data_IF_792398898712
#
_entry.id   IF_792398898712
#
_cell.length_a   1.000
_cell.length_b   1.000
_cell.length_c   1.000
_cell.angle_alpha   90.00
_cell.angle_beta   90.00
_cell.angle_gamma   90.00
#
_symmetry.space_group_name_H-M   'P 1'
#
loop_
_entity.id
_entity.type
_entity.pdbx_description
1 polymer ?
#
# COMPACT_ATOMS: atom_id res chain seq x y z
N UNK A 1 4.63 20.38 -7.92
CA UNK A 1 3.22 21.54 -7.64
C UNK A 1 2.60 20.78 -8.68
N UNK A 2 2.81 19.78 -9.44
CA UNK A 2 2.22 19.07 -10.94
C UNK A 2 1.41 18.23 -10.82
N UNK A 3 1.27 17.40 -9.19
CA UNK A 3 0.42 16.22 -9.35
C UNK A 3 -1.05 16.44 -9.01
N UNK A 4 -1.28 17.52 -8.01
CA UNK A 4 -2.34 17.71 -7.88
C UNK A 4 -3.29 18.26 -9.05
N UNK A 5 -3.00 19.22 -9.97
CA UNK A 5 -3.49 19.51 -11.07
C UNK A 5 -3.72 18.91 -12.17
N UNK A 6 -2.73 17.76 -12.40
CA UNK A 6 -3.20 16.58 -12.92
C UNK A 6 -4.08 15.72 -12.33
N UNK A 7 -4.13 14.95 -11.11
CA UNK A 7 -5.48 14.82 -10.66
C UNK A 7 -6.38 15.44 -10.35
N UNK A 8 -6.33 16.92 -10.80
CA UNK A 8 -7.81 17.20 -10.56
C UNK A 8 -7.96 17.30 -12.13
N UNK A 9 -7.43 17.42 -12.73
CA UNK A 9 -7.84 17.56 -14.60
C UNK A 9 -8.46 15.90 -14.74
N UNK A 10 -7.66 15.25 -14.25
CA UNK A 10 -8.37 13.63 -14.30
C UNK A 10 -9.83 13.59 -13.52
N UNK A 11 -9.98 14.12 -12.37
CA UNK A 11 -11.31 14.11 -11.77
C UNK A 11 -12.07 14.77 -12.47
N UNK A 12 -12.08 15.80 -13.11
CA UNK A 12 -13.27 15.90 -13.76
C UNK A 12 -13.17 15.81 -14.96
N UNK A 13 -12.15 15.31 -15.77
CA UNK A 13 -12.31 14.06 -17.11
C UNK A 13 -13.53 13.13 -16.65
N UNK A 14 -13.35 12.55 -15.28
CA UNK A 14 -13.97 11.44 -14.97
C UNK A 14 -15.34 11.22 -14.18
N UNK A 15 -15.20 13.05 -13.96
CA UNK A 15 -16.79 13.01 -13.33
C UNK A 15 -18.09 13.50 -14.82
N UNK A 16 -16.74 13.85 -16.27
CA UNK A 16 -18.05 14.44 -17.40
C UNK A 16 -18.56 12.65 -17.64
N UNK A 17 -17.77 12.10 -17.88
CA UNK A 17 -17.60 10.24 -18.02
C UNK A 17 -18.87 9.68 -17.39
N UNK A 18 -18.95 10.23 -16.11
CA UNK A 18 -19.94 9.42 -15.37
C UNK A 18 -20.88 9.94 -15.66
N UNK A 19 -21.79 10.85 -16.67
CA UNK A 19 -22.40 11.43 -17.03
C UNK A 19 -23.37 10.34 -18.01
N UNK A 20 -22.39 10.31 -18.91
CA UNK A 20 -22.77 9.21 -20.10
C UNK A 20 -23.18 7.72 -19.74
N UNK A 21 -22.46 7.61 -18.86
CA UNK A 21 -22.78 6.14 -18.16
C UNK A 21 -24.20 5.64 -17.87
N UNK A 22 -24.76 6.97 -17.48
CA UNK A 22 -26.65 7.38 -16.71
C UNK A 22 -27.20 6.81 -18.45
N UNK A 23 -26.95 6.78 -19.53
CA UNK A 23 -27.97 7.56 -20.41
C UNK A 23 -27.79 6.23 -21.61
N UNK A 24 -26.61 5.41 -21.89
CA UNK A 24 -26.48 4.70 -23.06
C UNK A 24 -28.07 3.61 -23.52
N UNK A 25 -28.97 3.58 -24.46
CA UNK A 25 -29.62 2.55 -24.75
C UNK A 25 -28.97 2.54 -26.01
N UNK A 26 -27.85 1.76 -26.59
CA UNK A 26 -27.05 1.72 -27.53
C UNK A 26 -27.35 0.09 -27.58
N UNK A 27 -27.22 -0.06 -28.74
CA UNK A 27 -27.66 -1.92 -28.69
C UNK A 27 -26.13 -2.68 -29.15
N UNK A 28 -25.91 -3.82 -28.09
CA UNK A 28 -24.39 -4.21 -27.96
C UNK A 28 -23.91 -4.19 -29.16
N UNK A 29 -22.70 -4.42 -28.65
CA UNK A 29 -21.70 -4.08 -30.44
C UNK A 29 -21.60 -5.72 -30.75
N UNK A 30 -21.15 -6.17 -31.90
CA UNK A 30 -20.79 -7.48 -32.09
C UNK A 30 -19.92 -8.32 -31.86
N UNK A 31 -20.07 -9.04 -31.20
CA UNK A 31 -19.23 -10.08 -30.40
C UNK A 31 -17.94 -10.31 -31.20
N UNK A 32 -18.00 -10.41 -32.49
CA UNK A 32 -16.91 -10.82 -33.33
C UNK A 32 -16.38 -9.88 -34.51
N UNK A 33 -16.57 -8.34 -34.11
CA UNK A 33 -15.93 -7.20 -34.18
C UNK A 33 -14.54 -7.05 -33.78
N UNK A 34 -13.83 -6.70 -34.58
CA UNK A 34 -12.23 -6.25 -34.16
C UNK A 34 -11.96 -5.33 -32.77
N UNK A 35 -13.55 -4.58 -32.62
CA UNK A 35 -13.43 -3.28 -31.74
C UNK A 35 -14.23 -3.99 -30.50
N UNK A 36 -14.87 -4.96 -30.37
CA UNK A 36 -15.37 -5.60 -29.23
C UNK A 36 -14.23 -6.31 -28.11
N UNK A 37 -14.13 -5.67 -26.93
CA UNK A 37 -13.88 -5.92 -25.58
C UNK A 37 -14.39 -6.55 -24.65
N UNK A 38 -13.90 -8.14 -24.53
CA UNK A 38 -14.50 -9.21 -23.39
C UNK A 38 -14.54 -8.57 -22.36
N UNK A 39 -15.59 -9.28 -21.30
CA UNK A 39 -15.09 -9.16 -20.03
C UNK A 39 -13.99 -9.63 -19.35
N UNK A 40 -13.57 -10.37 -20.16
CA UNK A 40 -12.00 -11.24 -19.74
C UNK A 40 -10.95 -10.27 -19.99
N UNK A 41 -11.39 -9.57 -21.37
CA UNK A 41 -10.37 -8.69 -21.71
C UNK A 41 -10.41 -7.17 -20.62
N UNK A 42 -11.45 -6.67 -19.95
CA UNK A 42 -11.24 -6.30 -18.85
C UNK A 42 -11.05 -6.62 -17.80
N UNK A 43 -11.34 -7.85 -17.13
CA UNK A 43 -10.80 -8.92 -15.69
C UNK A 43 -9.32 -9.02 -15.67
N UNK A 44 -8.79 -9.34 -17.20
CA UNK A 44 -7.52 -9.27 -17.28
C UNK A 44 -6.60 -8.15 -17.15
N UNK A 45 -6.72 -7.05 -17.70
CA UNK A 45 -6.15 -5.72 -17.90
C UNK A 45 -6.49 -5.03 -16.03
N UNK A 46 -7.32 -5.12 -15.75
CA UNK A 46 -8.16 -5.13 -13.73
C UNK A 46 -6.97 -5.92 -13.08
N UNK A 47 -6.66 -7.23 -13.12
CA UNK A 47 -6.19 -7.99 -12.10
C UNK A 47 -4.27 -8.21 -12.87
N UNK A 48 -4.29 -8.03 -13.84
CA UNK A 48 -2.55 -7.99 -13.92
C UNK A 48 -2.24 -6.37 -13.04
N UNK A 49 -2.72 -5.47 -13.44
CA UNK A 49 -2.99 -3.82 -12.56
C UNK A 49 -3.01 -4.10 -11.35
N UNK A 50 -4.08 -5.08 -10.79
CA UNK A 50 -4.07 -5.23 -9.13
C UNK A 50 -2.89 -6.06 -8.48
N UNK A 51 -2.14 -7.09 -9.66
CA UNK A 51 -1.42 -7.73 -8.94
C UNK A 51 -0.21 -6.72 -9.07
N UNK A 52 0.29 -5.83 -9.90
CA UNK A 52 1.06 -4.80 -9.96
C UNK A 52 1.44 -3.97 -8.43
N UNK A 53 0.21 -3.07 -8.73
CA UNK A 53 -0.40 -2.61 -7.22
C UNK A 53 0.01 -3.41 -6.16
N UNK A 54 -0.49 -4.87 -5.38
CA UNK A 54 -0.21 -5.45 -4.55
C UNK A 54 0.99 -6.11 -4.92
N UNK A 55 1.75 -6.38 -4.96
CA UNK A 55 3.28 -6.94 -5.75
C UNK A 55 4.46 -4.71 -5.24
N UNK A 56 4.03 -4.00 -5.67
CA UNK A 56 4.40 -3.17 -5.38
C UNK A 56 4.21 -2.50 -3.90
N UNK A 57 2.95 -2.77 -3.03
CA UNK A 57 2.49 -2.39 -2.12
C UNK A 57 2.83 -3.73 -0.95
N UNK A 58 2.86 -4.86 -1.46
CA UNK A 58 2.87 -5.66 -0.59
C UNK A 58 4.41 -6.37 -0.35
N UNK A 59 5.75 -5.24 -0.16
CA UNK A 59 7.15 -5.84 -0.10
C UNK A 59 7.04 -6.04 1.12
N UNK A 60 7.82 -7.76 1.74
CA UNK A 60 7.58 -7.93 2.81
C UNK A 60 9.23 -7.50 3.27
N UNK A 61 8.82 -7.23 4.69
CA UNK A 61 10.09 -7.36 5.52
C UNK A 61 11.49 -8.77 6.04
N UNK A 62 11.67 -8.32 6.38
CA UNK A 62 13.34 -9.51 6.17
C UNK A 62 12.44 -10.94 7.23
N UNK A 63 12.09 -11.65 6.20
CA UNK A 63 11.85 -12.57 7.50
C UNK A 63 12.37 -13.97 7.56
N UNK A 64 12.79 -13.90 9.11
CA UNK A 64 13.66 -14.81 9.68
C UNK A 64 13.03 -15.97 10.02
N UNK A 65 11.88 -16.30 9.67
CA UNK A 65 11.36 -17.80 10.17
C UNK A 65 11.35 -18.85 9.07
N UNK A 66 11.88 -19.99 9.29
CA UNK A 66 12.09 -21.08 8.69
C UNK A 66 11.34 -21.46 7.60
N UNK A 67 9.89 -21.46 8.54
CA UNK A 67 8.96 -21.79 7.49
C UNK A 67 7.94 -21.69 6.24
N UNK A 68 8.41 -22.20 4.90
CA UNK A 68 8.09 -21.33 3.85
C UNK A 68 6.66 -21.15 3.62
N UNK A 69 5.49 -21.89 4.26
CA UNK A 69 4.33 -21.32 4.05
C UNK A 69 3.50 -20.57 4.85
N UNK A 70 4.20 -20.22 6.14
CA UNK A 70 3.79 -18.94 7.11
C UNK A 70 4.83 -18.12 5.85
N UNK A 71 5.56 -17.83 5.57
CA UNK A 71 6.17 -16.22 4.60
C UNK A 71 5.23 -16.72 3.51
N UNK A 72 5.00 -17.38 2.89
CA UNK A 72 3.58 -17.18 2.22
C UNK A 72 2.31 -16.58 2.60
N UNK A 73 2.10 -17.22 3.04
CA UNK A 73 0.50 -16.48 4.35
C UNK A 73 0.58 -15.27 4.80
N UNK A 74 2.21 -14.76 5.56
CA UNK A 74 2.42 -13.47 5.75
C UNK A 74 2.44 -12.44 4.28
N UNK A 75 3.17 -13.28 3.60
CA UNK A 75 2.88 -12.44 2.19
C UNK A 75 1.25 -12.27 1.45
N UNK A 76 0.75 -13.45 1.32
CA UNK A 76 -0.50 -13.12 1.00
C UNK A 76 -1.34 -12.10 2.03
N UNK A 77 -1.46 -12.05 3.45
CA UNK A 77 -1.99 -11.01 4.07
C UNK A 77 -1.73 -9.54 3.90
N UNK A 78 -0.16 -9.65 3.93
CA UNK A 78 -0.30 -8.30 2.84
C UNK A 78 -0.68 -7.94 1.55
N UNK A 79 -0.53 -8.72 0.68
CA UNK A 79 -1.38 -8.59 0.27
C UNK A 79 -3.14 -8.50 -0.18
N UNK A 80 -3.61 -8.67 0.95
CA UNK A 80 -5.00 -9.08 1.31
C UNK A 80 -5.31 -7.76 1.75
N UNK A 81 -4.29 -7.27 2.67
CA UNK A 81 -4.21 -5.54 3.56
C UNK A 81 -4.11 -4.17 2.27
N UNK A 82 -3.38 -5.18 1.12
CA UNK A 82 -3.17 -3.75 0.28
C UNK A 82 -4.47 -3.87 -1.04
N UNK A 83 -5.68 -4.87 -0.45
CA UNK A 83 -6.74 -4.64 -1.26
C UNK A 83 -7.70 -3.85 -0.74
N UNK A 84 -8.13 -4.80 0.73
CA UNK A 84 -9.19 -4.42 1.36
C UNK A 84 -8.52 -2.65 2.41
N UNK A 85 -7.82 -2.37 2.49
CA UNK A 85 -6.97 -1.35 3.16
C UNK A 85 -5.87 -0.67 2.58
N UNK A 86 -5.58 -0.20 1.37
CA UNK A 86 -4.71 0.29 0.77
C UNK A 86 -4.12 1.63 1.41
N UNK A 87 -4.69 2.20 1.86
CA UNK A 87 -4.74 3.83 2.73
C UNK A 87 -3.87 3.41 3.92
N UNK A 88 -3.58 1.77 4.62
CA UNK A 88 -3.04 1.66 5.43
C UNK A 88 -1.39 1.73 5.08
N UNK A 89 -1.62 0.75 3.80
CA UNK A 89 0.11 0.40 2.97
C UNK A 89 0.47 1.29 2.66
N UNK A 90 -0.21 2.33 2.01
CA UNK A 90 0.35 4.17 1.72
C UNK A 90 0.96 4.33 2.64
N UNK A 91 0.40 4.55 3.71
CA UNK A 91 1.09 5.48 5.44
C UNK A 91 1.75 4.55 6.00
N UNK A 92 1.93 3.02 5.30
CA UNK A 92 3.15 2.49 6.15
C UNK A 92 3.96 2.51 5.55
N UNK A 93 4.01 3.03 4.24
CA UNK A 93 5.78 3.35 3.01
C UNK A 93 5.94 4.79 3.55
N UNK A 94 4.73 5.68 3.65
CA UNK A 94 5.42 6.76 4.32
C UNK A 94 6.13 6.98 5.51
N UNK A 95 5.47 6.23 6.45
CA UNK A 95 5.79 6.02 8.14
C UNK A 95 7.35 5.62 7.80
N UNK A 96 7.59 4.18 7.37
CA UNK A 96 8.87 3.89 6.81
C UNK A 96 9.94 5.16 6.29
N UNK A 97 9.46 5.68 5.33
CA UNK A 97 10.10 6.67 4.21
C UNK A 97 10.93 7.61 6.04
N UNK A 98 10.06 8.13 6.60
CA UNK A 98 10.36 9.26 7.68
C UNK A 98 11.56 8.52 8.42
N UNK A 99 11.09 7.62 9.20
CA UNK A 99 12.16 7.19 9.85
C UNK A 99 13.13 6.93 9.62
N UNK A 100 13.23 5.69 8.19
CA UNK A 100 14.21 5.79 7.34
C UNK A 100 14.92 7.36 7.42
N UNK A 101 14.37 8.62 7.49
CA UNK A 101 15.04 9.43 6.59
C UNK A 101 15.87 10.41 8.54
N UNK A 102 15.43 9.63 9.68
CA UNK A 102 16.10 9.94 10.63
C UNK A 102 17.33 9.10 10.93
N UNK A 103 17.05 7.69 10.98
CA UNK A 103 18.06 7.15 11.07
C UNK A 103 18.96 7.38 10.22
N UNK A 104 19.08 8.18 8.95
CA UNK A 104 19.77 8.60 8.01
C UNK A 104 20.66 9.95 8.58
N UNK A 105 19.46 10.55 9.18
CA UNK A 105 20.09 12.02 9.95
C UNK A 105 20.87 11.61 11.01
N UNK A 106 20.55 10.62 12.08
CA UNK A 106 21.41 10.52 12.94
C UNK A 106 22.74 9.87 13.08
N UNK A 107 22.60 8.79 11.90
CA UNK A 107 23.97 8.12 11.21
C UNK A 107 24.84 9.04 10.25
N UNK A 108 24.23 10.38 10.14
CA UNK A 108 24.80 10.89 8.74
C UNK A 108 26.67 10.96 9.02
N UNK A 109 27.30 10.95 10.38
CA UNK A 109 28.65 11.22 10.22
C UNK A 109 29.17 9.92 9.93
N UNK A 110 28.36 8.51 9.85
CA UNK A 110 28.76 7.53 9.54
C UNK A 110 28.64 7.20 8.12
N UNK A 111 28.47 8.04 7.04
CA UNK A 111 28.40 8.12 6.14
C UNK A 111 26.75 6.99 5.62
N UNK A 112 26.01 6.99 6.21
CA UNK A 112 24.51 6.15 6.04
C UNK A 112 23.76 7.05 5.01
N UNK A 113 22.89 5.98 4.39
CA UNK A 113 22.23 7.24 3.48
C UNK A 113 20.69 6.24 3.88
N UNK A 114 19.59 6.78 3.64
CA UNK A 114 18.31 6.42 3.88
C UNK A 114 17.86 4.67 3.14
N UNK A 115 18.98 4.39 2.64
CA UNK A 115 18.68 3.07 2.04
C UNK A 115 19.19 1.66 3.44
N UNK A 116 20.41 2.39 4.16
CA UNK A 116 20.49 1.93 5.80
C UNK A 116 19.43 2.05 6.90
N UNK A 117 18.82 3.15 6.76
CA UNK A 117 17.69 3.38 7.43
C UNK A 117 16.26 2.33 7.01
N UNK A 118 15.98 2.28 5.78
CA UNK A 118 15.12 1.43 5.56
C UNK A 118 15.82 -0.37 5.86
N UNK A 119 16.94 -0.32 5.35
CA UNK A 119 17.27 -1.77 6.35
C UNK A 119 17.67 -2.28 7.27
N UNK A 120 17.84 -1.41 8.21
CA UNK A 120 17.28 -1.33 9.86
C UNK A 120 16.24 -1.17 9.82
N UNK A 121 14.54 -1.09 9.49
CA UNK A 121 13.96 -1.25 9.75
C UNK A 121 13.16 -2.32 8.66
N UNK A 122 13.69 -3.12 7.91
CA UNK A 122 13.16 -3.92 7.50
C UNK A 122 13.66 -5.56 8.09
N UNK A 123 14.62 -5.12 9.14
CA UNK A 123 15.31 -6.22 10.33
C UNK A 123 16.05 -6.57 9.70
N UNK A 124 17.14 -5.98 8.80
CA UNK A 124 18.68 -6.41 8.22
C UNK A 124 19.79 -6.53 8.93
N UNK A 125 19.49 -6.17 9.83
CA UNK A 125 20.86 -5.73 10.76
C UNK A 125 20.79 -6.63 12.48
N UNK A 126 21.53 -7.65 12.61
CA UNK A 126 21.84 -8.63 13.37
C UNK A 126 23.09 -8.40 13.91
N UNK A 127 23.43 -8.19 15.43
CA UNK A 127 23.93 -7.94 16.21
C UNK A 127 24.77 -9.88 16.54
N UNK A 128 25.50 -10.00 16.39
CA UNK A 128 26.22 -11.61 17.13
C UNK A 128 27.31 -11.34 18.27
N UNK A 129 26.62 -11.42 19.75
CA UNK A 129 27.30 -11.22 20.64
C UNK A 129 27.84 -13.38 21.24
N UNK A 130 28.67 -14.04 20.65
CA UNK A 130 28.90 -15.56 21.19
C UNK A 130 28.03 -16.12 19.98
N UNK A 131 27.02 -17.09 20.83
CA UNK A 131 25.99 -17.85 20.18
C UNK A 131 24.52 -17.03 20.45
N UNK A 132 24.70 -15.80 21.34
CA UNK A 132 23.22 -15.01 20.75
C UNK A 132 23.31 -14.15 19.40
N UNK A 133 21.98 -14.07 19.41
CA UNK A 133 21.92 -12.95 17.58
C UNK A 133 20.75 -12.24 18.20
N UNK A 134 20.78 -10.98 18.25
CA UNK A 134 20.35 -9.87 18.74
C UNK A 134 19.62 -9.11 17.06
N UNK A 135 18.40 -8.62 17.33
CA UNK A 135 18.03 -7.92 15.95
C UNK A 135 17.62 -6.57 16.41
N UNK A 136 18.59 -6.07 15.60
CA UNK A 136 19.02 -4.55 15.39
C UNK A 136 17.71 -3.78 14.88
N UNK A 137 16.66 -3.37 15.67
CA UNK A 137 15.36 -2.54 15.17
C UNK A 137 15.22 -1.14 15.82
N UNK A 138 15.86 -0.86 17.00
CA UNK A 138 15.49 0.27 17.74
C UNK A 138 16.67 0.84 17.68
N UNK A 139 16.77 2.56 17.97
CA UNK A 139 18.10 3.71 18.00
C UNK A 139 18.50 3.02 18.72
N UNK A 140 18.38 3.01 20.23
CA UNK A 140 19.29 2.38 21.28
C UNK A 140 19.85 1.06 20.61
N UNK A 141 20.01 -0.05 19.98
CA UNK A 141 20.39 -0.93 19.68
C UNK A 141 21.29 -0.57 18.53
N UNK A 142 21.19 0.41 17.50
CA UNK A 142 21.68 0.97 16.84
C UNK A 142 23.44 2.19 17.19
N UNK A 143 22.58 2.58 18.32
CA UNK A 143 23.29 3.61 18.77
C UNK A 143 25.19 2.43 19.30
N UNK A 144 24.65 1.19 20.14
CA UNK A 144 25.19 0.39 20.81
C UNK A 144 26.69 -0.18 19.30
N UNK A 145 25.78 0.03 18.05
CA UNK A 145 26.95 -0.41 16.99
C UNK A 145 27.88 0.61 16.97
N UNK A 146 27.72 2.01 17.27
CA UNK A 146 28.66 3.17 17.30
C UNK A 146 29.83 2.90 18.56
N UNK A 147 29.63 2.18 19.44
CA UNK A 147 30.34 1.42 20.86
C UNK A 147 31.97 0.61 19.82
N UNK A 148 33.01 1.39 19.97
CA UNK A 148 33.32 0.70 18.85
C UNK A 148 34.56 -0.79 19.57
N UNK A 149 33.31 -1.50 19.94
CA UNK A 149 33.56 -2.79 19.80
C UNK A 149 33.28 -4.21 19.19
N UNK A 150 32.72 -3.61 17.91
CA UNK A 150 32.39 -4.54 16.77
C UNK A 150 33.73 -4.42 15.44
N UNK A 151 33.40 -5.83 15.17
CA UNK A 151 33.97 -6.33 13.71
C UNK A 151 33.49 -5.87 12.74
N UNK A 152 33.82 -4.75 12.03
CA UNK A 152 33.40 -4.28 10.63
C UNK A 152 32.09 -3.40 10.73
N UNK A 153 32.34 -2.52 11.05
CA UNK A 153 31.20 -1.48 11.66
C UNK A 153 30.87 -0.60 9.71
N UNK A 154 31.63 -0.99 8.81
CA UNK A 154 31.34 -0.25 8.07
C UNK A 154 30.49 -1.12 6.52
N UNK A 155 28.91 -0.69 6.95
CA UNK A 155 28.26 -1.25 5.61
C UNK A 155 28.19 -0.55 3.88
N UNK A 156 28.04 -0.33 3.12
CA UNK A 156 28.68 0.61 2.56
C UNK A 156 26.86 0.78 1.30
N UNK A 157 26.47 1.16 1.05
CA UNK A 157 24.95 1.55 0.07
C UNK A 157 25.08 0.62 -1.42
N UNK A 158 26.57 0.00 -1.84
CA UNK A 158 26.49 -0.50 -2.79
C UNK A 158 26.04 -2.08 -2.38
N UNK A 159 27.06 -2.44 -1.42
CA UNK A 159 26.64 -3.78 -0.69
C UNK A 159 25.18 -4.28 -0.52
N UNK A 160 24.44 -3.08 0.40
CA UNK A 160 22.93 -3.35 0.46
C UNK A 160 22.19 -3.02 -1.13
N UNK A 161 22.55 -2.17 -1.90
CA UNK A 161 21.75 -2.87 -3.40
C UNK A 161 22.27 -3.91 -3.87
N UNK A 162 23.05 -4.43 -3.77
CA UNK A 162 23.82 -5.42 -4.97
C UNK A 162 23.12 -6.86 -3.85
N UNK A 163 22.52 -6.70 -2.50
CA UNK A 163 21.60 -7.40 -2.26
C UNK A 163 19.90 -7.57 -2.79
N UNK A 164 19.88 -6.57 -3.37
CA UNK A 164 18.36 -6.19 -3.51
C UNK A 164 18.33 -7.25 -4.46
N UNK A 165 16.94 -7.73 -5.01
CA UNK A 165 16.76 -8.45 -6.32
C UNK A 165 15.85 -7.71 -7.47
N UNK A 166 15.62 -6.50 -7.00
CA UNK A 166 14.51 -5.64 -8.01
C UNK A 166 15.94 -4.57 -8.53
N UNK A 167 16.10 -4.44 -9.97
CA UNK A 167 16.61 -3.58 -10.93
C UNK A 167 15.88 -3.00 -11.67
N UNK A 168 16.35 -1.42 -11.73
CA UNK A 168 15.03 -0.46 -12.26
C UNK A 168 15.18 -0.17 -13.42
N UNK A 169 14.64 -1.43 -14.37
CA UNK A 169 14.18 -1.99 -15.28
C UNK A 169 12.81 -2.19 -14.95
N UNK A 170 12.60 -3.06 -13.88
CA UNK A 170 11.57 -4.03 -13.53
C UNK A 170 10.67 -2.44 -12.81
N UNK A 171 10.70 -1.67 -11.77
CA UNK A 171 10.58 -0.79 -11.33
C UNK A 171 9.71 0.30 -12.78
N UNK A 172 10.76 0.25 -13.72
CA UNK A 172 10.04 0.90 -14.70
C UNK A 172 8.61 0.58 -15.98
N UNK A 173 9.00 -0.77 -15.94
CA UNK A 173 7.80 -1.99 -16.42
C UNK A 173 6.53 -1.46 -15.56
N UNK A 174 7.10 -1.54 -14.33
CA UNK A 174 5.62 -1.39 -13.18
C UNK A 174 5.16 -0.47 -13.59
N UNK A 175 5.72 0.85 -13.46
CA UNK A 175 5.66 2.70 -13.66
C UNK A 175 4.80 2.64 -14.95
N UNK A 176 5.34 2.04 -16.38
CA UNK A 176 4.85 1.90 -17.68
C UNK A 176 3.32 1.28 -17.50
N UNK A 177 3.53 0.22 -16.84
CA UNK A 177 1.74 -0.44 -17.08
C UNK A 177 1.08 0.17 -16.35
N UNK A 178 1.38 0.64 -14.79
CA UNK A 178 -0.10 1.76 -14.59
C UNK A 178 0.05 2.65 -15.01
N UNK A 179 0.62 3.27 -16.03
CA UNK A 179 0.46 4.82 -16.30
C UNK A 179 -0.32 4.63 -17.63
N UNK A 180 -0.06 2.96 -18.70
CA UNK A 180 -1.20 2.70 -19.67
C UNK A 180 -2.22 2.54 -18.91
N UNK A 181 -2.55 1.56 -18.09
CA UNK A 181 -3.73 1.84 -17.50
C UNK A 181 -4.51 2.69 -16.94
N UNK A 182 -4.24 3.83 -16.62
CA UNK A 182 -4.60 4.82 -16.26
C UNK A 182 -5.21 6.06 -17.50
N UNK A 183 -3.90 5.67 -18.34
CA UNK A 183 -4.10 6.69 -19.83
C UNK A 183 -5.62 5.91 -20.52
N UNK A 184 -5.50 4.44 -19.98
CA UNK A 184 -6.75 3.94 -20.71
C UNK A 184 -8.19 3.98 -20.57
N UNK A 185 -8.19 4.19 -18.99
CA UNK A 185 -9.04 4.79 -18.37
C UNK A 185 -9.80 5.86 -18.80
N UNK A 186 -8.92 7.17 -18.99
CA UNK A 186 -8.80 8.41 -18.96
C UNK A 186 -9.73 8.37 -20.57
N UNK A 187 -8.73 7.84 -21.08
CA UNK A 187 -9.27 7.36 -23.04
C UNK A 187 -10.97 7.52 -22.78
N UNK A 188 -11.41 6.12 -22.06
CA UNK A 188 -12.35 5.75 -22.15
C UNK A 188 -13.53 6.40 -21.69
N UNK A 189 -13.02 7.29 -20.61
CA UNK A 189 -13.52 8.61 -19.83
C UNK A 189 -13.96 9.67 -21.18
N UNK A 190 -12.90 10.36 -21.59
CA UNK A 190 -13.34 10.95 -22.91
C UNK A 190 -13.49 11.03 -23.94
N UNK A 191 -13.54 9.58 -24.25
CA UNK A 191 -14.79 9.17 -25.41
C UNK A 191 -15.95 8.70 -24.80
N UNK A 192 -17.02 9.15 -23.91
CA UNK A 192 -18.01 8.78 -23.18
C UNK A 192 -18.00 7.42 -23.46
N UNK A 193 -16.85 6.45 -23.34
CA UNK A 193 -17.11 5.02 -22.93
C UNK A 193 -17.19 4.76 -21.96
N UNK A 194 -18.39 3.75 -21.56
CA UNK A 194 -18.14 2.87 -20.16
C UNK A 194 -17.16 2.42 -19.59
N UNK A 195 -16.92 3.47 -18.27
CA UNK A 195 -16.15 2.63 -17.34
C UNK A 195 -16.64 1.50 -16.08
N UNK A 196 -15.96 0.12 -15.91
CA UNK A 196 -16.70 -0.65 -15.22
C UNK A 196 -15.91 -0.12 -14.01
N UNK A 197 -17.30 -0.48 -12.68
CA UNK A 197 -16.82 -0.26 -11.65
C UNK A 197 -15.35 -1.41 -10.81
N UNK A 198 -15.14 -2.07 -11.52
CA UNK A 198 -13.63 -2.78 -11.00
C UNK A 198 -12.73 -2.14 -12.12
N UNK A 199 -12.60 -1.27 -12.73
CA UNK A 199 -11.74 -0.48 -13.37
C UNK A 199 -11.38 0.90 -12.48
N UNK A 200 -12.71 1.17 -11.75
CA UNK A 200 -12.67 2.61 -11.04
C UNK A 200 -11.71 1.84 -9.87
N UNK A 201 -12.26 1.17 -9.04
CA UNK A 201 -11.49 0.51 -7.80
C UNK A 201 -10.09 0.42 -8.66
N UNK A 202 -9.69 -0.28 -9.67
CA UNK A 202 -8.22 -0.76 -9.96
C UNK A 202 -7.33 0.80 -10.18
N UNK A 203 -8.11 1.46 -10.83
CA UNK A 203 -7.90 3.41 -11.15
C UNK A 203 -7.54 3.63 -9.57
N UNK A 204 -8.30 3.46 -8.45
CA UNK A 204 -8.19 4.12 -7.10
C UNK A 204 -6.81 3.29 -6.54
N UNK A 205 -6.30 2.04 -7.12
CA UNK A 205 -5.46 1.28 -6.36
C UNK A 205 -4.03 1.78 -7.35
N UNK A 206 -4.10 2.04 -8.29
CA UNK A 206 -2.92 2.21 -9.00
C UNK A 206 -2.62 3.88 -8.75
N UNK A 207 -3.29 4.82 -8.61
CA UNK A 207 -2.93 6.00 -8.02
C UNK A 207 -2.25 6.09 -6.65
N UNK A 208 -3.35 4.95 -5.88
CA UNK A 208 -2.77 5.42 -4.57
C UNK A 208 -1.08 4.43 -4.64
N UNK A 209 -0.82 3.87 -5.39
CA UNK A 209 0.51 3.10 -5.76
C UNK A 209 1.65 4.36 -6.11
N UNK A 210 1.28 5.46 -6.92
CA UNK A 210 2.03 6.19 -7.16
C UNK A 210 3.40 6.81 -5.68
N UNK A 211 2.46 7.53 -4.83
CA UNK A 211 3.73 7.73 -3.66
C UNK A 211 4.07 6.24 -3.08
N UNK A 212 3.79 4.75 -3.40
CA UNK A 212 4.82 4.00 -2.90
C UNK A 212 5.91 4.30 -3.53
N UNK A 213 5.88 3.85 -5.28
CA UNK A 213 7.32 4.00 -5.82
C UNK A 213 8.19 5.59 -5.49
N UNK A 214 7.81 6.49 -4.91
CA UNK A 214 8.53 7.68 -4.43
C UNK A 214 8.99 7.43 -2.68
N UNK A 215 7.84 6.56 -2.27
CA UNK A 215 8.22 6.47 -0.86
C UNK A 215 9.30 5.39 -0.64
N UNK A 216 8.96 4.53 -1.32
CA UNK A 216 10.02 3.06 -1.70
C UNK A 216 11.18 3.50 -2.62
N UNK A 217 11.21 4.22 -3.05
CA UNK A 217 12.24 4.05 -4.25
C UNK A 217 13.58 3.97 -3.69
N UNK A 218 14.13 3.93 -2.38
CA UNK A 218 15.57 3.91 -1.48
C UNK A 218 15.75 2.64 -0.49
N UNK A 219 14.29 1.76 -0.78
CA UNK A 219 14.16 0.47 0.06
C UNK A 219 14.61 -0.54 -0.87
N UNK A 220 15.48 -1.29 -0.10
CA UNK A 220 16.14 -2.03 -1.15
C UNK A 220 15.51 -3.57 -1.00
N UNK A 221 15.03 -3.94 -2.34
CA UNK A 221 13.71 -5.09 -2.51
C UNK A 221 14.16 -6.52 -2.66
N UNK A 222 13.56 -6.76 -2.41
CA UNK A 222 13.42 -8.52 -1.88
C UNK A 222 15.22 -9.05 -1.30
N UNK A 223 15.60 -8.70 -0.13
CA UNK A 223 16.90 -8.85 0.42
C UNK A 223 16.40 -10.20 1.38
N UNK A 224 16.84 -11.45 1.23
CA UNK A 224 16.48 -12.71 1.55
C UNK A 224 17.43 -12.86 3.13
N UNK A 225 18.64 -11.83 3.52
CA UNK A 225 19.74 -12.26 4.24
C UNK A 225 19.86 -10.82 4.96
N UNK A 226 19.91 -10.90 6.02
CA UNK A 226 20.28 -9.60 6.79
C UNK A 226 22.01 -9.42 7.55
N UNK A 227 22.06 -8.34 7.31
CA UNK A 227 23.77 -8.60 8.15
C UNK A 227 24.12 -8.62 8.80
N UNK A 228 25.06 -9.34 9.25
CA UNK A 228 25.60 -9.50 10.53
C UNK A 228 26.92 -9.16 10.89
N UNK A 229 26.58 -8.07 12.09
CA UNK A 229 27.86 -7.80 12.91
C UNK A 229 28.01 -8.75 13.87
N UNK A 230 29.48 -8.19 13.94
CA UNK A 230 30.17 -9.43 15.38
C UNK A 230 30.76 -8.93 16.35
N UNK A 231 30.26 -9.16 17.48
CA UNK A 231 31.14 -8.33 18.84
C UNK A 231 32.43 -8.91 18.77
N UNK A 232 33.36 -8.04 19.71
CA UNK A 232 34.78 -8.26 19.49
C UNK A 232 35.03 -9.21 20.61
N UNK A 233 35.26 -10.29 20.88
CA UNK A 233 34.94 -11.14 21.78
C UNK A 233 36.28 -10.83 22.24
N UNK A 234 36.42 -10.45 23.91
CA UNK A 234 37.70 -10.70 24.66
C UNK A 234 38.01 -12.05 24.81
N UNK A 235 39.55 -12.25 24.31
CA UNK A 235 40.12 -13.19 24.29
C UNK A 235 40.24 -13.65 25.52
N UNK A 236 39.25 -14.92 25.99
CA UNK A 236 39.86 -16.06 27.26
C UNK A 236 39.79 -17.42 26.48
N UNK A 237 40.70 -18.10 27.00
CA UNK A 237 41.09 -19.01 26.38
C UNK A 237 40.70 -20.61 26.52
N UNK A 238 40.25 -21.56 25.35
CA UNK A 238 40.41 -23.00 25.30
C UNK A 238 38.52 -23.30 25.79
N UNK A 239 38.43 -24.24 24.72
CA UNK A 239 37.56 -25.17 25.03
C UNK A 239 36.87 -26.05 23.58
N UNK A 240 37.60 -26.93 23.10
CA UNK A 240 36.67 -27.62 22.08
C UNK A 240 35.24 -28.57 22.49
N UNK A 241 34.71 -28.11 21.53
CA UNK A 241 33.68 -28.99 20.92
C UNK A 241 32.98 -29.06 19.85
N UNK A 242 32.86 -30.07 18.69
CA UNK A 242 32.33 -29.87 17.33
C UNK A 242 30.89 -30.21 17.94
N UNK A 243 30.20 -29.23 17.92
CA UNK A 243 28.56 -29.66 18.01
C UNK A 243 28.13 -29.14 17.04
N UNK A 244 27.48 -29.42 16.45
CA UNK A 244 26.49 -29.50 14.92
C UNK A 244 25.23 -28.53 15.97
N UNK A 245 24.99 -27.52 16.37
CA UNK A 245 23.88 -27.08 17.19
C UNK A 245 22.91 -25.83 16.05
N UNK A 246 22.00 -26.70 15.73
CA UNK A 246 20.66 -25.92 15.23
C UNK A 246 20.82 -24.35 15.92
N UNK A 247 21.20 -23.26 15.33
CA UNK A 247 21.03 -21.65 15.05
C UNK A 247 19.43 -21.81 15.60
N UNK A 248 19.14 -21.37 16.98
CA UNK A 248 17.64 -20.95 17.48
C UNK A 248 17.43 -19.35 17.37
N UNK A 249 17.46 -18.80 16.01
CA UNK A 249 16.86 -17.70 16.13
C UNK A 249 15.84 -18.02 15.71
N UNK A 250 14.57 -17.91 16.77
CA UNK A 250 13.38 -18.62 16.52
C UNK A 250 12.86 -17.33 16.94
N UNK A 251 12.60 -16.11 16.45
CA UNK A 251 11.39 -15.29 16.60
C UNK A 251 10.12 -16.14 15.58
N UNK A 252 9.53 -16.67 16.86
CA UNK A 252 8.74 -17.75 16.54
C UNK A 252 7.36 -16.28 16.43
N UNK A 253 6.89 -16.06 15.03
CA UNK A 253 5.77 -15.19 14.99
C UNK A 253 4.92 -15.76 14.83
N UNK A 254 3.48 -15.52 14.98
CA UNK A 254 1.94 -16.31 14.90
C UNK A 254 0.91 -15.12 14.27
N UNK A 255 -0.02 -15.78 14.12
CA UNK A 255 -0.75 -14.54 13.03
C UNK A 255 -0.92 -13.31 13.91
N UNK A 256 -1.27 -13.31 15.30
CA UNK A 256 -1.14 -12.22 15.69
C UNK A 256 -0.26 -11.38 15.82
N UNK A 257 0.78 -11.74 15.62
CA UNK A 257 2.34 -10.77 15.35
C UNK A 257 1.91 -10.32 14.40
N UNK A 258 1.66 -11.15 13.50
CA UNK A 258 1.04 -10.51 12.09
C UNK A 258 0.51 -9.04 11.95
N UNK A 259 -0.32 -9.53 12.07
CA UNK A 259 -2.01 -8.45 12.27
C UNK A 259 -1.50 -7.07 13.25
N UNK A 260 -1.00 -7.54 14.13
CA UNK A 260 -0.16 -6.24 15.41
C UNK A 260 0.57 -5.74 14.04
N UNK A 261 1.80 -5.92 13.60
CA UNK A 261 2.67 -5.22 12.41
C UNK A 261 1.56 -4.51 11.72
N UNK A 262 0.50 -4.80 11.26
CA UNK A 262 -0.33 -4.33 10.48
C UNK A 262 -1.18 -3.26 10.85
N UNK A 263 -1.95 -3.50 12.17
CA UNK A 263 -2.93 -3.11 12.92
C UNK A 263 -2.04 -2.03 14.02
N UNK A 264 -0.99 -2.57 15.23
CA UNK A 264 -0.26 -1.66 16.10
C UNK A 264 0.65 -0.66 15.46
N UNK A 265 0.42 -0.71 14.06
CA UNK A 265 1.99 0.39 13.59
C UNK A 265 0.84 1.89 13.41
N UNK A 266 -0.66 1.61 13.34
CA UNK A 266 -2.12 2.67 13.49
C UNK A 266 -1.63 2.97 14.73
N UNK A 267 -1.84 2.04 16.17
CA UNK A 267 -1.99 2.28 17.17
C UNK A 267 -1.06 3.47 18.10
N UNK A 268 0.43 3.09 17.58
CA UNK A 268 1.06 3.95 18.04
C UNK A 268 1.77 5.08 17.19
N UNK A 269 1.13 5.51 15.90
CA UNK A 269 1.19 6.40 14.87
C UNK A 269 1.17 7.64 15.64
N UNK A 270 2.15 8.35 15.43
CA UNK A 270 2.62 9.86 15.95
C UNK A 270 1.25 10.61 14.81
N UNK A 271 0.99 11.59 15.48
CA UNK A 271 -0.48 12.57 14.81
C UNK A 271 0.00 13.07 13.36
N UNK A 272 1.22 13.09 12.55
CA UNK A 272 1.89 13.20 11.49
C UNK A 272 0.96 12.48 11.02
N UNK A 273 1.22 11.10 11.61
CA UNK A 273 1.15 9.29 10.53
C UNK A 273 -0.62 9.48 10.50
N UNK A 274 -0.85 9.77 11.69
CA UNK A 274 -2.21 9.33 11.65
C UNK A 274 -3.32 10.39 10.56
N UNK A 275 -2.86 12.01 10.62
CA UNK A 275 -3.51 12.84 9.83
C UNK A 275 -2.95 12.20 8.30
N UNK A 276 -2.22 11.58 8.17
CA UNK A 276 -1.74 11.34 6.76
C UNK A 276 -2.26 9.98 6.25
N UNK A 277 -3.08 9.17 7.23
CA UNK A 277 -3.37 7.93 6.69
C UNK A 277 -5.26 8.81 6.49
N UNK A 278 -5.58 9.99 7.22
CA UNK A 278 -6.98 10.11 7.44
C UNK A 278 -6.91 11.18 5.90
N UNK A 279 -5.88 11.69 5.38
CA UNK A 279 -5.93 12.46 4.38
C UNK A 279 -6.02 11.22 2.78
N UNK A 280 -5.17 10.40 3.04
CA UNK A 280 -4.94 9.49 2.22
C UNK A 280 -6.40 8.13 1.75
N UNK A 281 -6.94 8.39 3.11
CA UNK A 281 -8.22 7.67 3.11
C UNK A 281 -9.78 8.47 2.19
N UNK A 282 -9.57 9.61 2.54
CA UNK A 282 -10.74 10.60 2.18
C UNK A 282 -10.57 10.75 0.90
N UNK A 283 -8.99 10.85 0.29
CA UNK A 283 -8.70 10.84 -1.17
C UNK A 283 -9.22 9.47 -2.11
N UNK A 284 -8.85 8.63 -0.93
CA UNK A 284 -9.16 6.93 -2.00
C UNK A 284 -10.71 6.87 -2.20
N UNK A 285 -11.36 6.90 -1.01
CA UNK A 285 -12.54 7.15 -0.98
C UNK A 285 -13.87 7.79 -1.53
N UNK A 286 -12.90 9.46 -1.69
CA UNK A 286 -13.81 10.37 -3.35
C UNK A 286 -13.59 9.49 -4.41
N UNK A 287 -12.91 8.76 -4.72
CA UNK A 287 -12.46 8.19 -6.36
C UNK A 287 -13.80 7.34 -6.53
N UNK A 288 -14.13 6.67 -5.53
CA UNK A 288 -15.78 5.99 -5.74
C UNK A 288 -16.83 6.86 -5.78
N UNK A 289 -16.65 7.87 -5.81
CA UNK A 289 -18.16 8.97 -6.20
C UNK A 289 -18.09 8.89 -7.35
N UNK A 290 -16.93 8.70 -8.03
CA UNK A 290 -16.81 8.75 -9.63
C UNK A 290 -18.00 8.05 -10.36
N UNK A 291 -18.30 6.28 -9.70
CA UNK A 291 -19.01 6.11 -10.32
C UNK A 291 -20.78 6.45 -9.30
N UNK A 292 -20.79 7.41 -8.98
CA UNK A 292 -21.92 7.74 -8.38
C UNK A 292 -23.48 7.79 -9.39
N UNK A 293 -23.05 7.94 -10.44
CA UNK A 293 -24.45 7.73 -11.65
C UNK A 293 -24.18 6.81 -12.20
N UNK A 294 -23.23 5.77 -12.39
CA UNK A 294 -23.12 4.65 -12.98
C UNK A 294 -24.60 3.77 -13.13
N UNK A 295 -24.60 2.74 -14.33
CA UNK A 295 -25.94 1.89 -14.23
C UNK A 295 -25.47 0.13 -13.08
N UNK A 296 -26.60 0.23 -12.55
CA UNK A 296 -26.51 -0.94 -11.17
C UNK A 296 -27.10 -2.13 -11.64
N UNK A 297 -26.98 -2.99 -11.61
CA UNK A 297 -28.25 -4.75 -11.85
C UNK A 297 -29.81 -4.16 -11.31
N UNK A 298 -29.17 -3.75 -9.56
CA UNK A 298 -30.77 -3.07 -9.04
C UNK A 298 -30.19 -1.47 -8.82
N UNK A 299 -31.18 -1.09 -7.80
CA UNK A 299 -31.16 0.28 -7.42
C UNK A 299 -30.92 -0.04 -5.69
N UNK A 300 -30.97 -1.31 -5.07
CA UNK A 300 -30.28 -1.57 -4.11
C UNK A 300 -28.26 -1.87 -4.11
N UNK A 301 -28.04 -2.06 -5.04
CA UNK A 301 -26.98 -2.14 -5.17
C UNK A 301 -26.30 -0.72 -5.29
N UNK A 302 -26.62 0.41 -6.20
CA UNK A 302 -26.58 1.72 -6.54
C UNK A 302 -26.97 2.16 -5.23
N UNK A 303 -27.50 1.99 -4.17
CA UNK A 303 -28.06 2.71 -2.93
C UNK A 303 -27.00 2.31 -1.76
N UNK A 304 -26.43 0.82 -2.21
CA UNK A 304 -25.10 0.52 -1.21
C UNK A 304 -23.93 0.99 -1.74
N UNK A 305 -23.16 0.81 -2.91
CA UNK A 305 -22.27 1.58 -3.45
C UNK A 305 -22.12 3.36 -3.41
N UNK A 306 -23.09 3.61 -3.51
CA UNK A 306 -23.64 5.47 -2.57
C UNK A 306 -22.98 5.31 -1.36
N UNK A 307 -23.61 4.87 -0.19
CA UNK A 307 -23.55 4.69 1.22
C UNK A 307 -22.45 3.89 1.48
N UNK A 308 -21.39 3.16 0.94
CA UNK A 308 -20.47 3.32 1.32
C UNK A 308 -19.27 3.63 0.96
N UNK A 309 -19.35 4.14 -0.57
CA UNK A 309 -18.85 5.22 -0.89
C UNK A 309 -18.32 6.72 -0.19
N UNK A 310 -19.74 7.07 0.60
CA UNK A 310 -19.67 8.36 1.71
C UNK A 310 -19.33 7.64 2.85
N UNK A 311 -19.49 6.64 3.45
CA UNK A 311 -18.65 5.99 4.87
C UNK A 311 -17.21 6.12 4.36
N UNK A 312 -16.71 5.83 3.34
CA UNK A 312 -14.93 6.21 3.20
C UNK A 312 -14.72 6.90 3.11
N UNK A 313 -15.56 8.65 3.36
CA UNK A 313 -15.43 9.87 3.34
C UNK A 313 -15.34 10.34 4.58
N UNK A 314 -16.88 9.96 5.10
CA UNK A 314 -17.90 10.35 6.24
C UNK A 314 -17.05 9.46 7.83
N UNK A 315 -16.36 8.89 7.63
CA UNK A 315 -15.58 7.81 8.83
C UNK A 315 -13.78 8.35 9.10
N UNK A 316 -13.60 9.00 8.44
CA UNK A 316 -12.31 9.81 8.09
C UNK A 316 -12.42 11.44 9.16
N UNK A 317 -13.59 11.57 8.00
CA UNK A 317 -14.14 13.06 8.80
C UNK A 317 -14.47 13.22 10.21
N UNK A 318 -15.25 12.51 10.75
CA UNK A 318 -15.43 11.98 11.72
C UNK A 318 -14.58 11.74 13.05
N UNK A 319 -13.64 11.19 12.45
CA UNK A 319 -12.65 10.65 13.11
C UNK A 319 -11.61 12.69 13.55
N UNK A 320 -11.63 12.70 12.22
CA UNK A 320 -11.18 14.32 12.25
C UNK A 320 -11.30 15.37 13.53
N UNK A 321 -12.95 15.16 13.72
CA UNK A 321 -13.96 15.90 14.08
C UNK A 321 -13.46 16.46 15.54
N UNK A 322 -13.54 14.72 16.11
CA UNK A 322 -13.24 14.16 17.05
C UNK A 322 -12.12 14.79 17.99
N UNK A 323 -10.25 14.65 16.87
CA UNK A 323 -9.57 15.14 17.65
C UNK A 323 -9.25 16.46 17.70
N UNK A 324 -10.09 17.17 16.97
CA UNK A 324 -10.03 18.68 16.58
C UNK A 324 -11.06 19.30 17.90
N UNK A 325 -12.15 18.43 18.31
CA UNK A 325 -12.86 19.11 19.54
C UNK A 325 -11.94 18.15 21.01
N UNK A 326 -11.13 17.55 21.21
CA UNK A 326 -10.53 16.63 21.79
C UNK A 326 -8.95 17.51 21.92
N UNK A 327 -8.60 18.71 21.30
CA UNK A 327 -7.83 19.18 21.25
C UNK A 327 -8.20 20.38 21.63
N UNK A 328 -9.32 21.51 21.47
CA UNK A 328 -10.20 22.10 22.14
C UNK A 328 -10.29 22.46 23.60
N UNK A 329 -10.24 21.15 23.93
CA UNK A 329 -10.79 20.50 25.55
C UNK A 329 -12.03 20.37 25.85
N UNK A 330 -12.67 20.15 24.53
CA UNK A 330 -14.28 20.34 24.76
C UNK A 330 -14.87 18.77 24.84
N UNK A 331 -14.39 17.74 24.52
CA UNK A 331 -14.51 16.16 25.17
C UNK A 331 -14.74 16.10 26.79
N UNK A 332 -13.52 16.72 27.06
CA UNK A 332 -12.93 16.63 28.69
C UNK A 332 -14.04 17.67 29.40
N UNK A 333 -14.94 18.39 28.86
CA UNK A 333 -15.80 19.47 29.23
C UNK A 333 -17.12 18.47 29.22
N UNK A 334 -17.44 17.37 28.26
CA UNK A 334 -18.92 16.78 27.77
C UNK A 334 -18.80 15.67 28.99
N UNK A 335 -17.62 15.43 29.49
CA UNK A 335 -17.00 14.19 30.44
C UNK A 335 -17.59 13.36 29.82
N UNK A 336 -16.85 13.02 28.59
CA UNK A 336 -17.57 11.54 27.40
C UNK A 336 -16.64 10.01 28.53
N UNK A 337 -17.49 9.33 28.51
CA UNK A 337 -16.91 8.11 28.59
C UNK A 337 -15.77 7.15 27.95
N UNK A 338 -14.84 6.69 28.46
CA UNK A 338 -13.43 6.01 27.89
C UNK A 338 -13.98 5.06 27.01
N UNK A 339 -14.95 4.33 27.40
CA UNK A 339 -15.95 3.68 26.05
C UNK A 339 -16.29 4.08 24.82
N UNK A 340 -17.04 5.34 24.55
CA UNK A 340 -17.70 6.05 24.32
C UNK A 340 -16.05 6.44 23.35
N UNK A 341 -15.03 6.89 24.04
CA UNK A 341 -13.86 7.24 23.20
C UNK A 341 -13.59 6.25 22.12
N UNK A 342 -13.29 5.06 22.89
CA UNK A 342 -12.60 4.01 22.10
C UNK A 342 -13.69 3.56 20.90
N UNK A 343 -14.99 3.32 20.79
CA UNK A 343 -16.02 3.64 20.13
C UNK A 343 -15.79 4.35 18.67
N UNK A 344 -15.44 5.97 19.55
CA UNK A 344 -15.40 6.96 18.41
C UNK A 344 -13.65 6.74 17.70
N UNK A 345 -12.32 5.84 18.28
CA UNK A 345 -11.20 6.10 17.96
C UNK A 345 -11.57 5.16 16.79
N UNK A 346 -12.13 3.67 17.25
CA UNK A 346 -11.66 2.08 16.35
C UNK A 346 -13.22 1.96 15.71
N UNK A 347 -14.70 2.71 15.35
CA UNK A 347 -15.50 2.50 14.90
C UNK A 347 -15.64 2.86 13.69
N UNK A 348 -14.96 3.85 13.11
CA UNK A 348 -14.79 4.47 12.26
C UNK A 348 -13.56 3.53 11.25
N UNK A 349 -12.54 3.10 11.49
CA UNK A 349 -12.27 2.25 11.24
C UNK A 349 -12.77 0.97 10.39
N UNK A 350 -13.92 0.04 10.99
CA UNK A 350 -14.09 -1.03 11.24
C UNK A 350 -14.89 -0.87 9.80
N UNK A 351 -16.39 -0.21 10.33
CA UNK A 351 -16.82 1.05 9.41
C UNK A 351 -15.94 0.97 8.18
N UNK A 352 -15.17 1.65 8.00
CA UNK A 352 -14.65 1.74 6.72
C UNK A 352 -14.30 0.57 6.01
N UNK A 353 -13.82 -1.00 6.73
CA UNK A 353 -13.51 -2.16 6.34
C UNK A 353 -14.67 -2.80 5.66
N UNK A 354 -16.15 -2.74 6.22
CA UNK A 354 -17.22 -3.14 5.96
C UNK A 354 -17.11 -2.49 4.42
N UNK A 355 -17.17 -1.15 4.68
CA UNK A 355 -17.12 -0.12 3.71
C UNK A 355 -16.75 -0.72 1.95
N UNK A 356 -15.55 -1.21 2.22
CA UNK A 356 -14.56 -1.94 1.38
C UNK A 356 -14.99 -2.91 1.07
N UNK A 357 -15.29 -3.68 1.86
CA UNK A 357 -15.77 -4.93 1.20
C UNK A 357 -17.05 -5.14 0.37
N UNK A 358 -17.93 -4.33 0.79
CA UNK A 358 -19.11 -4.38 0.20
C UNK A 358 -18.62 -3.72 -1.24
N UNK A 359 -17.71 -2.47 -1.51
CA UNK A 359 -17.24 -2.17 -2.57
C UNK A 359 -16.50 -3.10 -3.67
N UNK A 360 -15.89 -4.21 -2.82
CA UNK A 360 -15.33 -4.98 -3.83
C UNK A 360 -16.07 -6.27 -4.38
N UNK A 361 -17.22 -6.61 -3.08
CA UNK A 361 -18.29 -7.63 -3.80
C UNK A 361 -19.16 -6.47 -4.63
N UNK A 362 -19.60 -5.44 -4.72
CA UNK A 362 -20.78 -4.57 -5.74
C UNK A 362 -19.64 -5.12 -7.12
N UNK A 363 -18.27 -4.15 -7.10
CA UNK A 363 -17.75 -4.49 -8.69
C UNK A 363 -17.87 -5.83 -9.18
N UNK A 364 -17.94 -6.71 -8.63
CA UNK A 364 -17.67 -8.41 -9.12
C UNK A 364 -19.31 -8.51 -9.56
N UNK A 365 -20.09 -8.01 -8.53
CA UNK A 365 -21.57 -8.44 -9.00
C UNK A 365 -22.22 -7.62 -10.22
N UNK A 366 -21.35 -5.84 -10.37
CA UNK A 366 -21.72 -5.42 -11.56
C UNK A 366 -21.36 -6.04 -12.98
N UNK A 367 -20.56 -6.94 -12.99
CA UNK A 367 -19.94 -7.61 -14.05
C UNK A 367 -20.83 -8.42 -14.87
N UNK A 368 -22.33 -9.17 -14.03
CA UNK A 368 -23.75 -9.98 -14.11
C UNK A 368 -23.74 -8.76 -16.13
N UNK A 369 -23.66 -7.85 -15.51
CA UNK A 369 -24.92 -6.41 -16.67
C UNK A 369 -24.04 -5.14 -16.59
N UNK A 370 -22.94 -5.28 -17.54
CA UNK A 370 -22.66 -3.92 -18.20
C UNK A 370 -23.39 -3.34 -19.44
N UNK A 371 -23.31 -1.86 -19.22
CA UNK A 371 -23.59 -1.19 -20.30
C UNK A 371 -22.97 -1.80 -21.56
N UNK A 372 -23.59 -1.96 -23.04
CA UNK A 372 -23.16 -1.94 -24.07
C UNK A 372 -21.76 -1.37 -24.87
N UNK A 373 -21.50 -0.16 -24.39
CA UNK A 373 -20.56 0.71 -24.65
C UNK A 373 -19.33 0.40 -23.57
N UNK A 374 -19.46 -0.47 -22.69
CA UNK A 374 -18.65 -1.25 -21.79
C UNK A 374 -17.94 -2.24 -22.60
N UNK A 375 -17.79 -2.75 -23.72
CA UNK A 375 -17.43 -3.60 -24.67
C UNK A 375 -16.84 -3.05 -25.98
N UNK A 376 -16.83 -2.18 -26.03
CA UNK A 376 -16.27 -0.94 -27.03
C UNK A 376 -14.86 -0.61 -26.46
N UNK A 377 -13.95 -0.81 -27.49
CA UNK A 377 -12.78 -0.37 -27.68
C UNK A 377 -12.19 1.19 -27.70
N UNK A 378 -11.65 1.62 -27.10
CA UNK A 378 -10.52 3.46 -27.42
C UNK A 378 -10.05 3.16 -29.00
N UNK A 379 -10.42 3.88 -29.58
CA UNK A 379 -9.84 3.44 -30.88
C UNK A 379 -8.28 4.71 -31.18
N UNK A 380 -7.13 4.10 -30.87
CA UNK A 380 -6.31 4.67 -30.62
C UNK A 380 -5.11 5.29 -31.90
N UNK A 381 -6.11 4.36 -32.84
CA UNK A 381 -5.25 5.39 -34.33
C UNK A 381 -5.76 6.77 -34.60
N UNK A 382 -6.62 7.23 -33.44
CA UNK A 382 -7.48 8.59 -33.97
C UNK A 382 -6.14 10.02 -33.44
N UNK A 383 -5.78 8.93 -32.14
CA UNK A 383 -4.58 10.03 -31.70
C UNK A 383 -2.94 9.96 -32.23
N UNK A 384 -2.92 8.97 -33.17
CA UNK A 384 -1.47 8.74 -33.91
C UNK A 384 -1.75 9.89 -34.64
N UNK A 385 -0.92 10.73 -34.75
CA UNK A 385 -1.16 11.72 -36.19
C UNK A 385 -0.76 11.08 -37.45
N UNK A 386 -1.48 11.31 -38.15
CA UNK A 386 -1.57 10.69 -39.54
C UNK A 386 -0.46 11.56 -40.42
N UNK A 387 0.70 10.39 -40.86
CA UNK A 387 1.79 11.19 -41.33
C UNK A 387 1.99 10.73 -42.64
#
# INVERSE_FOLDING_TARGET
MLPPLLVFSLLVQLAEAASTNAASESSAPDPTSSNYRSVWSILGTCAITLLICIWNAAYPNITHEKSWYKIALYRGALGLSALVTPEITTVRAFTEWRYAGEIEKDFRRQRWTRAHGFFTLMGGFILQDGKEQELLSTRRDLERLMDGEIVNPKITKKEIRDRSKSDGLGNALLVLQLSWFILQVIARAVNDLAITLVEIDTLALAVLSLPLFFFWWNKPMAVECPHIFYKKTSSSTDGDTSQDIDHAFSVHRDLGDWVAEIITDVNHADQKTLLALLIVWILFGGLHLIAWDFQFPSQVEKMMWRAASLTLIGAPCIYILGMVLDKLGKLDALDVPDTIMNILLFGPILLGVVARVILLVLMLVSLRKLPPSAHEMVSWTVYVPHL
#
